data_IF_596540356348
#
_entry.id   IF_596540356348
#
_cell.length_a   1.000
_cell.length_b   1.000
_cell.length_c   1.000
_cell.angle_alpha   90.00
_cell.angle_beta   90.00
_cell.angle_gamma   90.00
#
_symmetry.space_group_name_H-M   'P 1'
#
loop_
_entity.id
_entity.type
_entity.pdbx_description
1 polymer ?
#
# COMPACT_ATOMS: atom_id res chain seq x y z
N UNK A 1 -13.34 1.25 -21.10
CA UNK A 1 -12.37 0.46 -19.90
C UNK A 1 -13.10 1.85 -19.19
N UNK A 2 -13.89 1.69 -18.30
CA UNK A 2 -14.05 2.59 -16.80
C UNK A 2 -12.94 3.01 -16.50
N UNK A 3 -12.55 4.48 -16.00
CA UNK A 3 -11.29 4.76 -15.58
C UNK A 3 -11.81 4.60 -14.14
N UNK A 4 -11.43 3.65 -13.27
CA UNK A 4 -11.32 3.36 -11.68
C UNK A 4 -10.75 4.35 -10.75
N UNK A 5 -10.18 5.77 -11.58
CA UNK A 5 -9.43 6.80 -10.99
C UNK A 5 -9.97 7.97 -11.03
N UNK A 6 -9.49 9.20 -10.16
CA UNK A 6 -10.25 10.33 -10.53
C UNK A 6 -8.99 11.04 -10.26
N UNK A 7 -8.62 12.39 -10.79
CA UNK A 7 -7.42 13.02 -10.54
C UNK A 7 -8.27 14.65 -10.05
N UNK A 8 -7.53 15.37 -8.84
CA UNK A 8 -7.92 16.09 -8.53
C UNK A 8 -6.72 17.20 -8.44
N UNK A 9 -6.75 18.45 -9.16
CA UNK A 9 -5.26 18.93 -9.00
C UNK A 9 -5.55 20.73 -8.14
N UNK A 10 -5.09 20.71 -6.91
CA UNK A 10 -5.31 22.05 -5.98
C UNK A 10 -3.91 23.09 -5.99
N UNK A 11 -4.29 24.44 -6.15
CA UNK A 11 -2.75 25.34 -5.84
C UNK A 11 -1.75 25.05 -7.04
N UNK A 12 -2.53 25.24 -8.32
CA UNK A 12 -1.62 25.47 -9.35
C UNK A 12 -0.91 23.79 -9.87
N UNK A 13 -1.11 22.48 -9.43
CA UNK A 13 -0.61 21.52 -9.38
C UNK A 13 -0.14 21.27 -10.97
N UNK A 14 -1.32 21.30 -11.78
CA UNK A 14 -1.93 21.12 -12.94
C UNK A 14 -0.78 21.64 -13.92
N UNK A 15 -0.78 23.23 -13.39
CA UNK A 15 0.34 23.97 -14.34
C UNK A 15 1.62 23.56 -13.81
N UNK A 16 2.42 23.33 -12.82
CA UNK A 16 3.53 22.54 -12.41
C UNK A 16 3.54 21.30 -13.03
N UNK A 17 3.18 20.32 -13.17
CA UNK A 17 2.98 19.52 -13.79
C UNK A 17 3.16 19.22 -15.57
N UNK A 18 2.47 20.21 -16.23
CA UNK A 18 3.03 20.66 -17.34
C UNK A 18 4.38 21.32 -17.92
N UNK A 19 4.73 22.21 -17.18
CA UNK A 19 5.91 23.18 -16.93
C UNK A 19 7.19 22.07 -16.79
N UNK A 20 6.97 21.33 -15.83
CA UNK A 20 7.57 20.08 -15.75
C UNK A 20 7.61 18.99 -16.90
N UNK A 21 6.64 18.54 -18.20
CA UNK A 21 6.73 17.89 -18.65
C UNK A 21 6.39 16.52 -18.15
N UNK A 22 5.07 16.61 -16.58
CA UNK A 22 5.46 15.16 -16.16
C UNK A 22 3.65 15.28 -16.32
N UNK A 23 2.70 15.39 -17.14
CA UNK A 23 1.27 15.45 -17.06
C UNK A 23 0.92 14.00 -17.79
N UNK A 24 1.90 13.35 -18.47
CA UNK A 24 1.44 12.41 -19.67
C UNK A 24 2.06 11.14 -18.72
N UNK A 25 3.25 11.92 -17.57
CA UNK A 25 4.48 10.68 -17.06
C UNK A 25 3.22 10.01 -15.72
N UNK A 26 2.50 11.25 -15.23
CA UNK A 26 1.99 11.36 -13.88
C UNK A 26 0.80 10.07 -14.49
N UNK A 27 0.00 10.92 -15.55
CA UNK A 27 -1.50 10.18 -16.43
C UNK A 27 -1.15 8.55 -16.53
N UNK A 28 0.16 8.80 -16.97
CA UNK A 28 0.57 6.82 -17.16
C UNK A 28 0.39 5.97 -16.10
N UNK A 29 1.17 6.69 -15.18
CA UNK A 29 1.41 6.01 -13.50
C UNK A 29 -0.14 5.50 -13.30
N UNK A 30 -0.43 6.79 -12.89
CA UNK A 30 -2.13 6.35 -12.83
C UNK A 30 -2.86 5.05 -13.16
N UNK A 31 -2.57 5.19 -14.61
CA UNK A 31 -3.54 4.15 -15.55
C UNK A 31 -3.30 2.75 -15.10
N UNK A 32 -1.46 2.43 -15.21
CA UNK A 32 -0.82 1.41 -14.35
C UNK A 32 -1.06 1.02 -13.14
N UNK A 33 -1.06 1.98 -12.39
CA UNK A 33 -1.41 1.66 -10.94
C UNK A 33 -2.92 1.12 -10.92
N UNK A 34 -3.59 1.52 -11.45
CA UNK A 34 -5.04 1.73 -11.08
C UNK A 34 -5.23 0.03 -11.54
N UNK A 35 -4.56 -0.69 -13.06
CA UNK A 35 -4.51 -1.89 -13.57
C UNK A 35 -3.66 -2.85 -12.67
N UNK A 36 -2.81 -2.56 -12.30
CA UNK A 36 -2.25 -3.59 -11.24
C UNK A 36 -2.78 -3.86 -9.86
N UNK A 37 -3.46 -2.79 -9.28
CA UNK A 37 -3.54 -2.66 -7.88
C UNK A 37 -5.11 -3.11 -7.87
N UNK A 38 -6.13 -3.29 -8.78
CA UNK A 38 -7.28 -3.54 -8.52
C UNK A 38 -7.41 -5.20 -8.64
N UNK A 39 -8.14 -5.10 -7.54
CA UNK A 39 -8.47 -6.53 -6.90
C UNK A 39 -7.34 -7.37 -6.17
N UNK A 40 -6.55 -6.84 -6.02
CA UNK A 40 -4.81 -7.28 -5.47
C UNK A 40 -5.14 -7.30 -3.84
N UNK A 41 -4.54 -8.52 -3.13
CA UNK A 41 -4.31 -8.73 -2.18
C UNK A 41 -3.23 -7.60 -1.25
N UNK A 42 -2.12 -7.89 -2.35
CA UNK A 42 -0.46 -7.29 -2.15
C UNK A 42 0.05 -5.94 -2.21
N UNK A 43 -1.51 -5.18 -2.52
CA UNK A 43 -1.28 -3.60 -2.95
C UNK A 43 -0.35 -2.67 -2.66
N UNK A 44 0.63 -3.07 -1.28
CA UNK A 44 1.74 -2.33 -0.26
C UNK A 44 3.07 -2.17 -1.56
N UNK A 45 3.12 -4.12 -1.70
CA UNK A 45 4.40 -4.30 -2.32
C UNK A 45 4.36 -4.01 -4.25
N UNK A 46 2.85 -4.41 -4.60
CA UNK A 46 2.77 -3.94 -5.99
C UNK A 46 2.85 -2.95 -6.21
N UNK A 47 1.86 -1.44 -5.41
CA UNK A 47 2.56 -0.51 -5.68
C UNK A 47 3.51 -0.15 -5.85
N UNK A 48 4.67 -0.40 -4.62
CA UNK A 48 6.19 -0.13 -4.75
C UNK A 48 6.70 -0.65 -5.91
N UNK A 49 6.64 -1.71 -6.62
CA UNK A 49 7.16 -2.41 -8.06
C UNK A 49 6.63 -1.59 -9.15
N UNK A 50 5.61 -1.29 -9.80
CA UNK A 50 4.97 -0.17 -10.19
C UNK A 50 5.09 1.13 -10.24
N UNK A 51 5.83 1.47 -9.14
CA UNK A 51 6.43 2.74 -9.26
C UNK A 51 8.03 2.63 -9.21
N UNK A 52 8.24 1.67 -8.92
CA UNK A 52 9.97 1.30 -9.76
C UNK A 52 9.92 1.16 -11.07
N UNK A 53 9.00 0.14 -11.65
CA UNK A 53 8.69 0.13 -13.14
C UNK A 53 8.59 1.39 -13.73
N UNK A 54 7.95 2.33 -13.15
CA UNK A 54 7.22 3.78 -13.78
C UNK A 54 8.48 4.78 -13.53
N UNK A 55 9.74 4.12 -13.29
CA UNK A 55 11.39 4.92 -13.05
C UNK A 55 10.82 6.05 -11.41
N UNK A 56 9.41 5.80 -10.49
CA UNK A 56 9.65 6.85 -9.45
C UNK A 56 10.33 6.18 -8.65
N UNK A 57 11.57 5.51 -8.24
CA UNK A 57 11.84 4.71 -7.23
C UNK A 57 13.41 4.44 -7.47
N UNK A 58 13.86 5.28 -8.63
CA UNK A 58 15.14 5.24 -9.23
C UNK A 58 15.84 6.41 -9.43
N UNK A 59 15.12 8.40 -9.32
CA UNK A 59 15.20 9.11 -9.90
C UNK A 59 15.53 9.85 -8.74
N UNK A 60 16.09 9.86 -7.65
CA UNK A 60 16.21 10.84 -6.56
C UNK A 60 16.09 10.35 -5.17
N UNK A 61 16.55 11.01 -3.76
CA UNK A 61 16.42 10.60 -3.15
C UNK A 61 14.74 10.72 -2.15
N UNK A 62 14.45 9.66 -2.06
CA UNK A 62 13.24 9.30 -1.28
C UNK A 62 13.15 9.74 0.30
N UNK A 63 13.88 10.05 0.71
CA UNK A 63 14.09 10.21 1.89
C UNK A 63 13.40 11.80 2.08
N UNK A 64 12.58 11.73 3.15
CA UNK A 64 11.77 13.02 3.12
C UNK A 64 12.50 14.21 4.46
N UNK A 65 13.27 13.02 5.62
CA UNK A 65 14.02 13.69 6.66
C UNK A 65 15.42 12.98 6.83
N UNK A 66 16.55 13.64 6.49
CA UNK A 66 17.73 13.50 7.22
C UNK A 66 17.78 12.55 8.12
N UNK A 67 18.20 11.77 7.60
CA UNK A 67 18.52 10.38 9.06
C UNK A 67 17.40 9.77 10.02
N UNK A 68 15.86 9.96 9.52
CA UNK A 68 15.12 8.97 9.43
C UNK A 68 14.57 8.65 8.49
N UNK A 69 13.85 7.33 8.81
CA UNK A 69 13.11 6.28 7.95
C UNK A 69 11.94 6.53 7.42
N UNK A 70 11.77 8.09 6.95
CA UNK A 70 10.55 8.59 6.54
C UNK A 70 10.86 8.65 5.03
N UNK A 71 9.79 7.90 3.65
CA UNK A 71 10.39 7.93 2.57
C UNK A 71 9.31 7.96 1.63
N UNK A 72 8.95 9.02 0.86
CA UNK A 72 8.14 9.07 -0.25
C UNK A 72 7.94 7.34 -1.06
N UNK A 73 6.63 7.59 -1.28
CA UNK A 73 6.64 6.19 -2.44
C UNK A 73 7.16 6.48 -3.43
N UNK A 74 7.01 7.69 -4.03
CA UNK A 74 7.88 8.02 -5.85
C UNK A 74 8.81 9.32 -5.33
N UNK A 75 9.50 9.29 -6.54
CA UNK A 75 10.26 10.60 -6.54
C UNK A 75 10.85 11.01 -7.64
N UNK A 76 10.43 12.21 -8.62
CA UNK A 76 10.94 12.09 -9.90
C UNK A 76 10.48 13.77 -10.36
N UNK A 77 11.83 14.01 -11.24
CA UNK A 77 11.70 15.59 -11.27
C UNK A 77 11.24 16.68 -10.08
N UNK A 78 11.40 16.78 -9.01
CA UNK A 78 11.21 17.28 -8.08
C UNK A 78 9.48 17.18 -7.41
N UNK A 79 8.59 15.58 -8.13
CA UNK A 79 7.80 15.63 -7.94
C UNK A 79 7.50 14.56 -6.99
N UNK A 80 6.48 14.50 -5.79
CA UNK A 80 6.65 13.37 -4.99
C UNK A 80 5.64 12.66 -4.53
N UNK A 81 5.51 11.24 -4.45
CA UNK A 81 4.10 10.59 -4.81
C UNK A 81 4.47 10.16 -2.68
N UNK A 82 3.27 10.74 -2.25
CA UNK A 82 2.66 9.33 -1.11
C UNK A 82 1.19 9.22 -1.17
N UNK A 83 0.97 8.04 -0.41
CA UNK A 83 -0.27 7.61 -0.31
C UNK A 83 -0.33 6.60 0.29
N UNK A 84 -1.57 5.88 0.44
CA UNK A 84 -2.17 4.80 1.31
C UNK A 84 -3.74 4.64 1.13
N UNK A 85 -4.31 3.04 0.56
CA UNK A 85 -5.45 2.76 0.04
C UNK A 85 -6.25 1.87 1.16
N UNK A 86 -5.74 2.16 2.75
CA UNK A 86 -6.08 1.37 3.37
C UNK A 86 -7.51 2.29 4.05
N UNK A 87 -7.02 3.56 4.06
CA UNK A 87 -8.39 4.51 4.79
C UNK A 87 -8.08 5.71 4.21
N UNK A 88 -8.88 6.39 3.83
CA UNK A 88 -9.36 7.84 3.59
C UNK A 88 -9.08 8.63 4.49
N UNK A 89 -8.37 8.45 5.84
CA UNK A 89 -7.72 9.52 6.81
C UNK A 89 -6.50 9.31 6.83
N UNK A 90 -6.02 9.00 5.88
CA UNK A 90 -4.20 8.78 5.73
C UNK A 90 -4.08 10.17 4.86
N UNK A 91 -4.70 10.86 4.28
CA UNK A 91 -4.84 12.41 3.97
C UNK A 91 -4.29 13.54 4.51
N UNK A 92 -4.37 13.51 5.81
CA UNK A 92 -3.46 13.98 7.05
C UNK A 92 -2.18 13.94 6.89
N UNK A 93 -1.46 12.72 7.50
CA UNK A 93 -0.45 12.13 7.29
C UNK A 93 -0.09 12.25 5.84
N UNK A 94 -0.41 11.76 4.60
CA UNK A 94 0.24 12.39 3.49
C UNK A 94 0.19 13.77 3.45
N UNK A 95 -0.54 14.27 3.44
CA UNK A 95 -0.08 16.20 3.19
C UNK A 95 0.75 16.48 3.94
N UNK A 96 0.95 16.01 5.33
CA UNK A 96 1.84 16.50 6.20
C UNK A 96 3.65 16.07 5.44
N UNK A 97 3.50 15.20 5.24
CA UNK A 97 4.67 14.34 4.70
C UNK A 97 5.24 15.10 3.62
N UNK A 98 4.41 15.17 2.24
CA UNK A 98 4.40 16.22 1.26
C UNK A 98 5.01 17.79 1.29
N UNK A 99 4.06 18.24 2.72
CA UNK A 99 4.52 19.63 3.26
C UNK A 99 5.62 19.71 3.63
N UNK A 100 6.33 18.65 4.47
CA UNK A 100 7.62 19.36 5.13
C UNK A 100 8.46 18.99 3.84
N UNK A 101 8.10 18.21 2.79
CA UNK A 101 9.59 18.54 1.31
C UNK A 101 9.31 19.22 0.68
N UNK A 102 7.99 20.13 0.63
CA UNK A 102 8.08 21.33 0.11
C UNK A 102 8.24 22.78 1.10
N UNK A 103 8.14 22.56 2.14
CA UNK A 103 8.64 23.53 3.07
C UNK A 103 10.47 23.59 3.20
N UNK A 104 10.63 22.61 3.02
CA UNK A 104 12.64 22.32 2.56
C UNK A 104 12.78 22.19 1.77
N UNK A 105 12.08 22.58 0.62
CA UNK A 105 12.53 22.76 -1.25
C UNK A 105 13.08 21.64 -1.65
N UNK A 106 12.45 20.60 -1.24
CA UNK A 106 12.82 19.45 -1.70
C UNK A 106 11.90 18.89 -2.81
N UNK A 107 10.65 18.95 -2.85
CA UNK A 107 9.65 18.85 -4.05
C UNK A 107 8.71 20.18 -4.13
N UNK A 108 8.48 20.47 -5.58
CA UNK A 108 7.90 21.71 -6.10
C UNK A 108 6.54 21.52 -5.86
N UNK A 109 5.74 20.45 -5.76
CA UNK A 109 4.37 19.85 -5.49
C UNK A 109 4.41 18.29 -5.35
N UNK A 110 3.02 17.79 -4.83
CA UNK A 110 3.23 16.73 -4.40
C UNK A 110 1.89 15.86 -5.05
N UNK A 111 1.95 14.27 -5.27
CA UNK A 111 0.58 13.42 -5.13
C UNK A 111 0.47 12.86 -4.49
N UNK A 112 -0.87 12.50 -3.87
CA UNK A 112 -1.07 11.78 -2.88
C UNK A 112 -2.59 10.66 -3.51
N UNK A 113 -1.92 9.49 -3.47
CA UNK A 113 -2.74 8.77 -3.50
C UNK A 113 -3.61 8.19 -2.66
N UNK A 114 -5.45 8.23 -2.69
CA UNK A 114 -5.81 7.29 -1.48
C UNK A 114 -6.67 7.08 -1.86
N UNK A 115 -7.93 6.09 -1.30
CA UNK A 115 -8.85 5.02 -1.36
C UNK A 115 -10.08 6.45 -1.76
N UNK A 116 -10.49 5.98 -3.45
CA UNK A 116 -12.13 6.14 -3.16
C UNK A 116 -13.63 5.57 -2.35
N UNK A 117 -13.34 4.76 -1.75
CA UNK A 117 -13.58 3.84 -1.20
C UNK A 117 -14.71 4.14 0.33
N UNK A 118 -15.96 4.44 -0.13
CA UNK A 118 -16.14 5.35 1.10
C UNK A 118 -16.49 4.43 2.57
N UNK A 119 -16.52 4.80 3.88
CA UNK A 119 -16.96 3.99 4.76
C UNK A 119 -18.05 4.16 4.71
N UNK A 120 -19.28 3.88 5.46
CA UNK A 120 -20.19 3.95 5.68
C UNK A 120 -21.30 5.21 6.78
N UNK A 121 -20.12 5.30 7.01
CA UNK A 121 -20.36 7.05 7.99
C UNK A 121 -20.35 8.05 7.55
N UNK A 122 -19.58 8.82 5.96
CA UNK A 122 -19.23 9.87 5.61
C UNK A 122 -20.20 11.14 5.92
N UNK A 123 -20.22 12.09 6.62
CA UNK A 123 -21.19 13.07 6.39
C UNK A 123 -21.01 13.85 5.51
N UNK A 124 -19.95 13.78 4.46
CA UNK A 124 -20.06 14.47 3.00
C UNK A 124 -20.74 13.87 2.06
N UNK A 125 -20.52 13.61 0.78
CA UNK A 125 -21.33 13.59 -0.16
C UNK A 125 -20.80 12.69 -0.95
N UNK A 126 -20.35 13.24 -2.13
CA UNK A 126 -18.83 12.38 -2.58
C UNK A 126 -17.44 12.25 -2.04
N UNK A 127 -16.75 11.35 -2.18
CA UNK A 127 -15.00 11.31 -1.91
C UNK A 127 -14.56 12.67 -2.16
N UNK A 128 -15.06 13.07 -3.70
CA UNK A 128 -14.27 14.39 -4.02
C UNK A 128 -14.67 15.11 -3.03
N UNK A 129 -15.94 15.92 -3.04
CA UNK A 129 -15.99 17.07 -2.21
C UNK A 129 -15.48 16.65 -0.60
N UNK A 130 -15.25 15.74 -0.49
CA UNK A 130 -14.66 15.75 1.07
C UNK A 130 -13.16 15.91 1.08
N UNK A 131 -12.34 15.75 0.19
CA UNK A 131 -11.15 15.89 -0.34
C UNK A 131 -11.42 17.42 -0.83
N UNK A 132 -11.96 17.99 -1.39
CA UNK A 132 -11.96 19.16 -1.89
C UNK A 132 -12.44 20.13 -0.71
N UNK A 133 -12.83 19.94 0.79
CA UNK A 133 -13.20 20.62 1.63
C UNK A 133 -12.11 20.31 2.62
N UNK A 134 -11.83 19.18 2.80
CA UNK A 134 -10.24 18.79 3.76
C UNK A 134 -8.85 19.49 3.06
N UNK A 135 -8.58 19.81 2.02
CA UNK A 135 -7.76 20.45 1.65
C UNK A 135 -7.63 22.26 1.95
N UNK A 136 -9.18 22.61 1.44
CA UNK A 136 -9.79 23.50 2.27
C UNK A 136 -9.44 24.02 3.41
N UNK A 137 -10.14 23.22 4.12
CA UNK A 137 -9.83 23.62 6.10
C UNK A 137 -8.29 23.26 6.62
N UNK A 138 -7.50 22.83 5.44
CA UNK A 138 -5.65 22.80 6.26
C UNK A 138 -5.27 23.85 5.90
N UNK A 139 -5.86 24.67 5.56
CA UNK A 139 -5.42 26.26 5.35
C UNK A 139 -5.15 27.04 6.53
N UNK A 140 -4.24 27.61 6.64
CA UNK A 140 -2.95 28.12 6.16
C UNK A 140 -2.23 26.99 6.19
N UNK A 141 -2.08 25.97 6.87
CA UNK A 141 -1.11 25.43 7.78
C UNK A 141 -0.48 24.13 6.46
N UNK A 142 -1.45 23.83 5.50
CA UNK A 142 -0.42 22.88 4.43
C UNK A 142 -1.35 23.96 3.49
N UNK A 143 -0.11 24.34 2.76
CA UNK A 143 0.02 25.33 1.51
C UNK A 143 0.40 24.76 -0.02
N UNK A 144 1.46 23.60 0.24
CA UNK A 144 1.71 22.69 -0.88
C UNK A 144 0.69 22.55 -2.60
N UNK A 145 1.52 23.05 -3.78
CA UNK A 145 0.63 22.83 -4.87
C UNK A 145 0.52 20.75 -4.51
N UNK A 146 -0.95 20.33 -4.87
CA UNK A 146 -0.89 18.69 -4.62
C UNK A 146 -1.97 18.28 -5.65
N UNK A 147 -1.89 16.98 -6.29
CA UNK A 147 -2.83 16.60 -6.87
C UNK A 147 -2.81 15.65 -5.90
N UNK A 148 -4.29 15.54 -5.88
CA UNK A 148 -4.82 14.17 -5.40
C UNK A 148 -5.59 13.07 -6.10
N UNK A 149 -5.08 12.38 -6.04
CA UNK A 149 -5.47 10.85 -6.86
C UNK A 149 -6.38 9.81 -5.77
N UNK A 150 -7.80 9.73 -6.47
CA UNK A 150 -8.72 8.94 -5.46
C UNK A 150 -8.69 7.31 -6.75
N UNK A 151 -8.36 6.51 -5.93
CA UNK A 151 -8.65 4.83 -6.46
C UNK A 151 -9.90 4.39 -6.60
N UNK A 152 -10.99 3.53 -6.98
CA UNK A 152 -11.96 2.46 -6.53
C UNK A 152 -10.92 1.03 -6.71
N UNK A 153 -10.28 0.92 -5.86
CA UNK A 153 -9.34 -0.44 -6.40
C UNK A 153 -10.24 -1.83 -6.33
N UNK A 154 -11.46 -2.12 -6.08
CA UNK A 154 -12.47 -2.78 -5.46
C UNK A 154 -12.45 -3.73 -4.24
N UNK A 155 -12.69 -5.23 -3.89
CA UNK A 155 -12.19 -5.36 -3.14
C UNK A 155 -11.04 -6.74 -2.98
N UNK A 156 -10.09 -6.44 -2.27
CA UNK A 156 -8.74 -7.51 -1.92
C UNK A 156 -9.37 -8.82 -2.63
N UNK A 157 -9.08 -9.53 -3.00
CA UNK A 157 -8.66 -10.82 -3.94
C UNK A 157 -10.25 -11.00 -5.32
N UNK A 158 -10.73 -10.01 -5.32
CA UNK A 158 -11.79 -9.60 -6.72
C UNK A 158 -11.35 -10.25 -7.62
N UNK A 159 -9.73 -9.21 -7.98
CA UNK A 159 -9.44 -9.88 -9.15
C UNK A 159 -8.67 -11.50 -9.27
N UNK A 160 -8.97 -12.28 -8.70
CA UNK A 160 -8.97 -13.56 -8.34
C UNK A 160 -10.27 -14.38 -8.49
N UNK A 161 -11.36 -13.95 -8.37
CA UNK A 161 -12.57 -14.85 -7.56
C UNK A 161 -13.24 -14.72 -9.51
N UNK A 162 -12.90 -13.99 -10.53
CA UNK A 162 -13.32 -14.16 -11.69
C UNK A 162 -12.48 -15.77 -12.21
N UNK A 163 -11.20 -16.27 -12.02
CA UNK A 163 -10.85 -17.11 -12.60
C UNK A 163 -11.30 -18.62 -11.54
N UNK A 164 -12.36 -18.39 -11.39
CA UNK A 164 -13.13 -20.20 -9.89
C UNK A 164 -13.72 -20.20 -10.99
N UNK A 165 -15.01 -19.36 -11.34
CA UNK A 165 -15.97 -19.65 -12.44
C UNK A 165 -15.78 -20.62 -13.81
N UNK A 166 -14.89 -20.05 -14.48
CA UNK A 166 -14.22 -20.49 -15.32
C UNK A 166 -13.89 -22.37 -15.36
N UNK A 167 -12.92 -22.58 -13.82
CA UNK A 167 -12.39 -24.01 -13.29
C UNK A 167 -13.45 -24.72 -13.47
N UNK A 168 -14.77 -24.35 -12.14
CA UNK A 168 -15.46 -25.01 -12.05
C UNK A 168 -16.74 -25.55 -13.28
N UNK A 169 -17.25 -25.25 -14.42
CA UNK A 169 -17.36 -25.32 -15.54
C UNK A 169 -17.33 -26.31 -16.62
N UNK A 170 -15.88 -26.49 -16.01
CA UNK A 170 -15.12 -27.89 -16.46
C UNK A 170 -14.56 -29.06 -16.21
N UNK A 171 -15.65 -29.13 -14.87
CA UNK A 171 -15.38 -30.58 -14.49
C UNK A 171 -16.69 -31.16 -13.79
N UNK A 172 -17.97 -30.75 -14.50
CA UNK A 172 -19.24 -31.25 -14.45
C UNK A 172 -19.62 -32.10 -15.71
N UNK A 173 -18.45 -32.74 -16.04
CA UNK A 173 -19.17 -33.97 -17.02
C UNK A 173 -18.56 -35.48 -17.63
N UNK A 174 -18.56 -36.28 -16.33
CA UNK A 174 -18.31 -37.47 -16.40
C UNK A 174 -18.32 -38.14 -15.02
N UNK A 175 -19.39 -38.21 -14.04
CA UNK A 175 -19.68 -39.22 -13.18
C UNK A 175 -20.98 -40.26 -13.66
N UNK A 176 -19.83 -41.26 -14.54
CA UNK A 176 -20.86 -42.53 -14.97
C UNK A 176 -21.05 -43.29 -13.39
N UNK A 177 -22.08 -43.95 -12.97
CA UNK A 177 -22.15 -44.51 -12.05
C UNK A 177 -21.49 -46.31 -12.82
N UNK A 178 -20.71 -46.84 -11.47
CA UNK A 178 -20.37 -48.46 -11.79
C UNK A 178 -20.66 -48.38 -9.99
N UNK A 179 -22.03 -49.05 -9.58
CA UNK A 179 -22.24 -50.21 -8.13
C UNK A 179 -20.87 -50.78 -8.43
N UNK A 180 -20.09 -50.88 -6.86
CA UNK A 180 -19.32 -52.07 -6.28
C UNK A 180 -20.34 -52.33 -4.57
N UNK A 181 -20.75 -53.78 -5.36
CA UNK A 181 -21.20 -54.56 -4.03
C UNK A 181 -20.62 -54.71 -3.04
N UNK A 182 -20.46 -54.67 -1.90
CA UNK A 182 -19.82 -55.19 -0.03
C UNK A 182 -19.62 -56.58 -0.47
N UNK A 183 -18.61 -56.99 0.07
CA UNK A 183 -18.43 -58.05 0.85
C UNK A 183 -18.06 -57.74 2.35
N UNK A 184 -18.29 -58.55 3.16
CA UNK A 184 -18.18 -58.35 4.72
C UNK A 184 -16.75 -58.54 5.11
N UNK A 185 -16.51 -57.85 6.55
CA UNK A 185 -14.76 -57.65 6.85
C UNK A 185 -14.23 -58.89 7.76
N UNK A 186 -13.29 -59.26 6.93
CA UNK A 186 -12.45 -59.83 7.69
C UNK A 186 -11.69 -59.20 8.86
N UNK A 187 -12.13 -59.96 10.35
CA UNK A 187 -11.75 -59.57 12.03
C UNK A 187 -10.02 -60.23 11.83
N UNK A 188 -9.66 -59.81 12.38
CA UNK A 188 -8.03 -59.96 13.08
C UNK A 188 -7.28 -59.15 13.50
N UNK A 189 -6.94 -59.71 15.07
CA UNK A 189 -6.79 -58.85 15.31
C UNK A 189 -5.90 -57.19 16.63
N UNK A 190 -6.48 -56.80 17.50
CA UNK A 190 -5.85 -55.33 18.17
C UNK A 190 -4.58 -56.12 18.90
N UNK A 191 -3.61 -55.56 18.59
CA UNK A 191 -2.26 -55.45 19.26
C UNK A 191 -1.98 -53.92 19.95
N UNK A 192 -1.71 -54.20 21.46
CA UNK A 192 -1.22 -53.19 22.44
C UNK A 192 -0.12 -52.03 21.85
N UNK A 193 -0.07 -51.09 21.85
CA UNK A 193 -0.08 -49.98 21.92
C UNK A 193 -0.21 -48.97 23.04
N UNK A 194 0.62 -49.10 24.25
CA UNK A 194 0.49 -48.32 25.52
C UNK A 194 0.81 -46.67 25.38
N UNK A 195 -0.32 -46.10 25.73
CA UNK A 195 -0.65 -44.18 25.21
C UNK A 195 0.63 -43.40 25.27
N UNK A 196 1.10 -42.91 24.52
CA UNK A 196 2.02 -41.88 24.84
C UNK A 196 1.06 -40.38 25.05
N UNK A 197 1.77 -40.45 26.38
CA UNK A 197 1.77 -38.91 26.68
C UNK A 197 2.12 -37.82 26.66
N UNK A 198 1.02 -36.83 26.31
CA UNK A 198 0.67 -35.90 25.63
C UNK A 198 1.20 -34.32 26.36
N UNK A 199 2.43 -34.90 27.59
CA UNK A 199 3.04 -33.31 28.29
C UNK A 199 4.15 -32.90 27.64
N UNK A 200 4.85 -33.20 27.05
CA UNK A 200 6.16 -32.71 26.53
C UNK A 200 6.51 -31.95 24.96
N UNK A 201 5.39 -31.65 24.61
CA UNK A 201 5.41 -30.66 23.46
C UNK A 201 5.19 -29.69 23.22
N UNK A 202 6.18 -29.16 24.48
CA UNK A 202 5.87 -26.97 24.29
C UNK A 202 7.65 -26.96 23.78
N UNK A 203 7.55 -26.20 22.80
CA UNK A 203 8.49 -25.25 22.04
C UNK A 203 8.97 -24.16 22.82
N UNK A 204 10.19 -23.89 23.19
CA UNK A 204 10.88 -23.07 24.55
C UNK A 204 11.09 -21.86 23.82
N UNK A 205 10.56 -20.94 24.76
CA UNK A 205 11.06 -19.36 24.70
C UNK A 205 12.48 -19.12 24.09
N UNK A 206 13.31 -18.94 23.02
CA UNK A 206 14.17 -18.27 23.11
C UNK A 206 14.56 -16.88 23.43
N UNK A 207 15.22 -16.75 24.40
CA UNK A 207 15.27 -15.60 25.59
C UNK A 207 16.90 -14.84 24.25
N UNK A 208 16.65 -13.60 23.80
CA UNK A 208 18.11 -13.01 23.97
C UNK A 208 19.28 -13.01 23.87
N UNK A 209 20.05 -11.99 22.67
CA UNK A 209 21.43 -11.76 22.90
C UNK A 209 21.21 -10.07 22.46
N UNK A 210 21.68 -9.58 24.03
CA UNK A 210 21.94 -8.13 23.81
C UNK A 210 23.08 -8.16 23.41
N UNK A 211 23.51 -7.17 21.79
CA UNK A 211 24.85 -6.51 22.11
C UNK A 211 25.22 -5.31 22.83
N UNK A 212 25.94 -5.59 23.82
CA UNK A 212 26.52 -4.49 24.54
C UNK A 212 27.53 -3.42 23.07
N UNK A 213 27.23 -1.92 22.83
CA UNK A 213 28.29 -1.15 22.36
C UNK A 213 28.65 -0.65 23.21
N UNK A 214 29.48 -0.20 23.72
CA UNK A 214 30.96 0.80 24.56
C UNK A 214 30.43 1.99 24.05
N UNK A 215 30.42 3.03 25.40
CA UNK A 215 30.79 4.29 25.04
C UNK A 215 31.98 4.54 25.18
N UNK A 216 32.70 4.93 24.13
CA UNK A 216 33.84 5.70 24.76
C UNK A 216 33.42 7.38 24.60
N UNK A 217 33.13 8.18 25.58
CA UNK A 217 33.02 9.66 25.61
C UNK A 217 34.76 9.94 25.57
N UNK A 218 35.46 10.99 24.97
CA UNK A 218 36.11 11.90 25.08
C UNK A 218 36.03 13.10 24.85
N UNK A 219 35.83 13.86 26.49
CA UNK A 219 35.06 15.61 26.68
C UNK A 219 36.67 15.78 26.02
N UNK A 220 36.41 16.79 24.95
CA UNK A 220 37.38 17.64 24.79
C UNK A 220 36.51 19.06 24.74
N UNK A 221 36.78 19.86 25.87
CA UNK A 221 35.59 21.29 25.85
C UNK A 221 37.01 22.35 24.81
N UNK A 222 36.30 23.18 23.96
CA UNK A 222 36.87 24.51 23.86
C UNK A 222 35.95 25.42 23.33
N UNK A 223 36.00 26.59 23.33
CA UNK A 223 35.05 27.60 23.47
C UNK A 223 34.44 28.24 22.79
N UNK A 224 33.56 29.75 22.43
CA UNK A 224 33.69 30.14 21.19
C UNK A 224 34.17 31.31 20.92
N UNK A 225 34.45 31.73 19.91
CA UNK A 225 34.19 33.36 19.13
C UNK A 225 33.06 33.83 18.68
#
# INVERSE_FOLDING_TARGET
MIMSFEILHFRGSDKILEEKNMSRDVRYTMEYLDSALYGSYHRREILRQALDDMDWRTNGDLNILEGRRYFYKGFKKRVAIDGNFSSYEFILDGLLRLQIGFDKGKIDMGILLLTAQRSEKSPYGSTKQLVEQEVKYLEPTITLPVTVVLFDLGRPGSAYEEKRDEADSKTSGSHENLENEVPDPAVVPVGNVPPVNVEDLQPKKKRGRRKKVINDLTHETIRPK
#
